data_IF_204703481352
#
_entry.id   IF_204703481352
#
_cell.length_a   1.000
_cell.length_b   1.000
_cell.length_c   1.000
_cell.angle_alpha   90.00
_cell.angle_beta   90.00
_cell.angle_gamma   90.00
#
_symmetry.space_group_name_H-M   'P 1'
#
loop_
_entity.id
_entity.type
_entity.pdbx_description
1 polymer ?
#
# COMPACT_ATOMS: atom_id res chain seq x y z
N UNK A 1 -11.95 19.82 -11.81
CA UNK A 1 -12.18 19.60 -10.71
C UNK A 1 -12.64 17.86 -10.69
N UNK A 2 -11.96 17.63 -10.35
CA UNK A 2 -12.51 15.64 -10.24
C UNK A 2 -13.41 15.62 -9.48
N UNK A 3 -14.80 15.38 -9.76
CA UNK A 3 -15.58 15.52 -8.59
C UNK A 3 -16.30 13.79 -8.17
N UNK A 4 -15.37 13.96 -7.12
CA UNK A 4 -15.17 12.04 -5.93
C UNK A 4 -16.29 12.40 -5.08
N UNK A 5 -17.14 11.45 -5.44
CA UNK A 5 -18.65 11.27 -4.12
C UNK A 5 -17.94 12.25 -3.23
N UNK A 6 -16.92 11.92 -2.33
CA UNK A 6 -16.13 12.57 -1.40
C UNK A 6 -16.38 13.88 -1.18
N UNK A 7 -16.14 14.66 -2.24
CA UNK A 7 -15.35 15.89 -2.59
C UNK A 7 -17.62 16.64 -2.77
N UNK A 8 -18.15 16.09 -3.21
CA UNK A 8 -19.81 16.39 -2.67
C UNK A 8 -19.80 16.33 -1.47
N UNK A 9 -19.82 15.49 -0.71
CA UNK A 9 -20.33 14.95 0.65
C UNK A 9 -19.80 15.87 1.64
N UNK A 10 -18.85 16.34 1.34
CA UNK A 10 -17.67 17.05 2.08
C UNK A 10 -18.40 18.62 2.04
N UNK A 11 -18.67 19.17 0.39
CA UNK A 11 -19.27 20.59 0.59
C UNK A 11 -20.75 20.60 1.32
N UNK A 12 -21.40 19.73 0.73
CA UNK A 12 -22.80 19.77 1.69
C UNK A 12 -22.93 19.58 3.53
N UNK A 13 -21.68 19.11 3.87
CA UNK A 13 -21.78 18.75 5.05
C UNK A 13 -20.83 20.02 5.57
N UNK A 14 -20.19 20.96 4.86
CA UNK A 14 -19.39 22.61 5.06
C UNK A 14 -20.28 23.32 5.04
N UNK A 15 -21.59 23.43 3.84
CA UNK A 15 -22.30 24.41 3.57
C UNK A 15 -23.20 24.36 4.35
N UNK A 16 -23.65 23.11 5.52
CA UNK A 16 -24.57 22.74 6.50
C UNK A 16 -24.23 23.16 7.64
N UNK A 17 -23.11 23.25 7.96
CA UNK A 17 -22.39 23.76 9.53
C UNK A 17 -21.66 24.77 9.12
N UNK A 18 -22.37 25.86 8.73
CA UNK A 18 -21.40 27.51 8.59
C UNK A 18 -22.96 27.86 8.94
N UNK A 19 -23.82 27.05 9.12
CA UNK A 19 -25.20 28.11 9.59
C UNK A 19 -25.00 27.85 11.29
N UNK A 20 -24.73 26.93 11.81
CA UNK A 20 -24.53 27.19 12.92
C UNK A 20 -23.10 27.41 13.82
N UNK A 21 -22.55 27.82 14.90
CA UNK A 21 -21.22 27.84 15.35
C UNK A 21 -21.05 26.68 16.38
N UNK A 22 -22.13 25.60 16.58
CA UNK A 22 -22.51 24.41 17.33
C UNK A 22 -21.80 23.30 16.78
N UNK A 23 -22.60 23.23 15.23
CA UNK A 23 -22.07 22.45 14.57
C UNK A 23 -21.29 22.61 13.13
N UNK A 24 -20.53 23.68 13.72
CA UNK A 24 -19.35 23.80 13.01
C UNK A 24 -17.93 23.46 13.82
N UNK A 25 -18.20 23.35 15.38
CA UNK A 25 -17.23 23.12 16.29
C UNK A 25 -17.37 21.30 16.27
N UNK A 26 -18.81 21.12 16.41
CA UNK A 26 -18.61 19.09 16.34
C UNK A 26 -18.31 18.62 15.02
N UNK A 27 -18.13 19.51 13.82
CA UNK A 27 -17.72 19.55 12.15
C UNK A 27 -15.78 19.12 12.17
N UNK A 28 -15.62 19.98 12.99
CA UNK A 28 -14.03 20.15 13.15
C UNK A 28 -13.61 19.08 14.40
N UNK A 29 -14.01 18.94 14.98
CA UNK A 29 -13.75 17.85 15.91
C UNK A 29 -14.02 16.47 15.32
N UNK A 30 -14.76 16.19 14.75
CA UNK A 30 -14.72 15.11 13.34
C UNK A 30 -14.08 15.11 12.79
N UNK A 31 -13.76 16.03 12.57
CA UNK A 31 -12.28 16.41 11.40
C UNK A 31 -10.96 16.16 11.49
N UNK A 32 -10.68 16.22 13.03
CA UNK A 32 -9.72 16.23 13.57
C UNK A 32 -9.24 14.72 13.74
N UNK A 33 -10.37 14.13 14.23
CA UNK A 33 -10.12 12.26 14.87
C UNK A 33 -10.33 11.63 13.52
N UNK A 34 -11.02 11.94 12.26
CA UNK A 34 -10.88 11.68 10.73
C UNK A 34 -9.40 12.13 10.18
N UNK A 35 -8.46 13.05 10.42
CA UNK A 35 -7.44 13.51 9.93
C UNK A 35 -6.08 12.12 10.63
N UNK A 36 -6.43 12.45 11.79
CA UNK A 36 -5.45 11.31 12.93
C UNK A 36 -5.95 9.66 12.37
N UNK A 37 -7.23 9.66 12.08
CA UNK A 37 -7.53 7.89 11.34
C UNK A 37 -6.58 7.95 10.22
N UNK A 38 -6.59 8.65 8.93
CA UNK A 38 -6.26 8.38 7.84
C UNK A 38 -4.60 8.42 7.91
N UNK A 39 -4.20 9.59 8.73
CA UNK A 39 -2.59 9.09 9.26
C UNK A 39 -2.27 8.00 9.47
N UNK A 40 -3.17 7.73 9.92
CA UNK A 40 -2.91 6.11 10.72
C UNK A 40 -2.75 5.03 9.49
N UNK A 41 -3.63 4.97 8.53
CA UNK A 41 -3.69 4.33 7.65
C UNK A 41 -3.03 4.27 6.70
N UNK A 42 -2.02 5.85 6.23
CA UNK A 42 -1.44 6.02 5.61
C UNK A 42 0.17 5.51 5.88
N UNK A 43 0.40 5.59 7.04
CA UNK A 43 1.62 5.68 7.65
C UNK A 43 2.07 4.23 8.02
N UNK A 44 0.91 3.46 8.76
CA UNK A 44 0.75 2.15 8.96
C UNK A 44 0.71 1.25 7.86
N UNK A 45 0.80 1.61 6.54
CA UNK A 45 1.21 0.85 5.38
C UNK A 45 2.45 1.51 5.41
N UNK A 46 3.10 2.29 5.60
CA UNK A 46 4.89 2.29 5.92
C UNK A 46 5.75 1.61 6.52
N UNK A 47 5.23 0.72 7.86
CA UNK A 47 5.92 -0.12 8.77
C UNK A 47 5.91 -1.49 8.78
N UNK A 48 5.90 -2.01 7.28
CA UNK A 48 6.31 -3.19 7.10
C UNK A 48 7.79 -3.22 6.40
N UNK A 49 9.16 -2.83 7.48
CA UNK A 49 10.25 -3.33 7.83
C UNK A 49 10.90 -2.78 8.77
N UNK A 50 12.18 -3.45 9.59
CA UNK A 50 13.16 -2.85 9.79
C UNK A 50 13.18 -2.91 11.60
N UNK A 51 13.92 -3.88 11.94
CA UNK A 51 14.65 -3.80 13.17
C UNK A 51 14.11 -3.98 15.04
N UNK A 52 14.81 -5.59 15.22
CA UNK A 52 15.23 -5.99 15.95
C UNK A 52 16.15 -4.91 16.73
N UNK A 53 16.18 -4.49 18.23
CA UNK A 53 16.92 -4.43 18.88
C UNK A 53 16.48 -3.88 20.32
N UNK A 54 16.99 -4.77 21.79
CA UNK A 54 17.06 -5.02 23.06
C UNK A 54 17.06 -3.32 23.56
N UNK A 55 16.35 -2.82 24.53
CA UNK A 55 16.83 -2.88 25.74
C UNK A 55 16.00 -1.95 26.72
N UNK A 56 15.18 -2.31 27.87
CA UNK A 56 15.14 -1.24 29.03
C UNK A 56 13.68 -0.15 29.25
N UNK A 57 12.77 -0.74 29.78
CA UNK A 57 12.50 -0.12 30.89
C UNK A 57 11.80 1.14 30.58
N UNK A 58 10.07 0.73 30.62
CA UNK A 58 9.06 1.78 31.72
C UNK A 58 7.93 1.15 31.56
N UNK A 59 7.34 0.94 33.14
CA UNK A 59 6.24 0.38 33.40
C UNK A 59 4.65 1.29 33.06
N UNK A 60 3.85 0.96 32.26
CA UNK A 60 2.59 1.23 32.15
C UNK A 60 1.72 0.04 32.24
N UNK A 61 1.30 -0.63 32.48
CA UNK A 61 0.07 -2.09 32.58
C UNK A 61 -1.00 -1.93 31.20
N UNK A 62 -0.21 -2.71 29.74
CA UNK A 62 -1.69 -3.02 29.22
C UNK A 62 -2.09 -4.31 29.26
N UNK A 63 -3.96 -3.64 28.92
CA UNK A 63 -4.39 -4.76 29.25
C UNK A 63 -4.24 -5.71 28.14
N UNK A 64 -3.75 -7.09 28.73
CA UNK A 64 -3.40 -8.22 27.86
C UNK A 64 -4.64 -9.06 27.28
N UNK A 65 -4.89 -8.66 26.01
CA UNK A 65 -5.75 -8.96 25.23
C UNK A 65 -5.45 -10.33 24.98
N UNK A 66 -5.62 -10.98 24.79
CA UNK A 66 -5.49 -12.70 24.87
C UNK A 66 -5.90 -12.36 23.05
N UNK A 67 -4.69 -12.15 22.40
CA UNK A 67 -4.90 -12.49 21.19
C UNK A 67 -4.84 -13.47 20.17
N UNK A 68 -5.36 -14.21 19.54
CA UNK A 68 -5.63 -15.28 19.02
C UNK A 68 -4.02 -15.59 18.39
N UNK A 69 -3.66 -16.76 18.49
CA UNK A 69 -2.21 -16.72 18.35
C UNK A 69 -2.19 -16.37 16.91
N UNK A 70 -0.98 -16.11 16.04
CA UNK A 70 -1.59 -15.75 14.67
C UNK A 70 -1.23 -16.79 13.85
N UNK A 71 -2.30 -17.46 13.36
CA UNK A 71 -2.19 -18.68 13.02
C UNK A 71 -2.25 -18.40 11.70
N UNK A 72 -0.80 -18.49 10.81
CA UNK A 72 -0.78 -18.67 9.12
C UNK A 72 -1.07 -18.93 9.05
N UNK A 73 -1.98 -18.48 7.80
CA UNK A 73 -2.44 -18.76 6.63
C UNK A 73 -2.14 -19.79 5.94
N UNK A 74 -2.41 -21.30 6.18
CA UNK A 74 -2.26 -21.90 5.26
C UNK A 74 -2.34 -21.80 3.72
N UNK A 75 -1.53 -21.34 3.12
CA UNK A 75 -1.73 -21.10 1.83
C UNK A 75 -0.44 -20.00 1.15
N UNK A 76 0.27 -19.48 1.72
CA UNK A 76 1.20 -18.74 1.17
C UNK A 76 3.02 -19.29 1.59
N UNK A 77 2.89 -21.00 0.84
CA UNK A 77 4.47 -21.13 0.69
C UNK A 77 4.32 -20.69 -0.74
N UNK A 78 5.56 -20.26 -1.15
CA UNK A 78 6.12 -20.08 -2.42
C UNK A 78 6.35 -21.33 -3.12
N UNK A 79 5.79 -21.42 -4.07
CA UNK A 79 6.10 -23.26 -4.46
C UNK A 79 7.31 -23.46 -5.10
N UNK A 80 7.92 -24.04 -4.52
CA UNK A 80 9.76 -24.35 -4.88
C UNK A 80 9.73 -24.09 -6.74
N UNK A 81 10.05 -23.86 -7.37
CA UNK A 81 10.21 -24.25 -9.24
C UNK A 81 10.57 -25.65 -9.66
N UNK A 82 9.99 -26.38 -9.84
CA UNK A 82 10.35 -27.63 -10.59
C UNK A 82 11.87 -27.63 -11.37
N UNK A 83 12.22 -28.29 -11.96
CA UNK A 83 13.57 -28.79 -12.33
C UNK A 83 13.39 -28.06 -13.57
N UNK A 84 12.27 -28.50 -14.73
CA UNK A 84 12.06 -28.29 -15.87
C UNK A 84 11.78 -26.36 -16.03
N UNK A 85 11.14 -25.96 -15.26
CA UNK A 85 10.83 -24.71 -14.84
C UNK A 85 11.97 -23.65 -14.30
N UNK A 86 12.85 -24.14 -13.60
CA UNK A 86 14.29 -23.66 -13.80
C UNK A 86 15.25 -23.90 -15.20
N UNK A 87 15.11 -25.28 -15.46
CA UNK A 87 15.46 -25.33 -17.20
C UNK A 87 15.20 -24.09 -18.49
N UNK A 88 13.67 -23.90 -18.24
CA UNK A 88 12.67 -22.86 -19.45
C UNK A 88 13.25 -21.72 -19.24
N UNK A 89 13.42 -20.85 -17.72
CA UNK A 89 14.17 -19.55 -17.59
C UNK A 89 15.55 -19.16 -18.35
N UNK A 90 16.39 -20.20 -18.61
CA UNK A 90 17.55 -20.06 -19.66
C UNK A 90 17.57 -19.94 -20.86
N UNK A 91 16.31 -20.11 -21.46
CA UNK A 91 16.12 -19.58 -22.84
C UNK A 91 16.25 -18.23 -22.91
N UNK A 92 16.97 -17.48 -23.46
CA UNK A 92 17.50 -16.24 -23.70
C UNK A 92 16.44 -16.14 -24.97
N UNK A 93 15.59 -14.82 -24.67
CA UNK A 93 14.61 -14.54 -25.29
C UNK A 93 15.54 -13.48 -26.07
N UNK A 94 15.23 -13.66 -27.88
CA UNK A 94 15.71 -13.25 -28.66
C UNK A 94 14.72 -11.96 -29.11
N UNK A 95 15.25 -10.83 -29.57
CA UNK A 95 14.47 -9.89 -30.37
C UNK A 95 14.36 -10.31 -31.52
N UNK A 96 12.60 -10.02 -31.81
CA UNK A 96 12.12 -10.63 -33.46
C UNK A 96 13.02 -9.82 -34.50
N UNK A 97 13.04 -8.83 -34.21
CA UNK A 97 13.34 -7.41 -34.85
C UNK A 97 14.89 -7.95 -35.53
N UNK A 98 15.72 -8.17 -34.58
CA UNK A 98 17.47 -7.97 -34.34
C UNK A 98 17.59 -9.44 -34.41
N UNK A 99 17.33 -10.05 -33.54
CA UNK A 99 17.84 -11.70 -33.10
C UNK A 99 18.33 -11.56 -31.92
N UNK A 100 18.78 -10.37 -31.61
CA UNK A 100 19.50 -10.40 -30.46
C UNK A 100 19.26 -10.71 -29.29
N UNK A 101 19.92 -11.05 -28.20
CA UNK A 101 19.22 -11.17 -26.73
C UNK A 101 19.89 -10.14 -25.95
N UNK A 102 18.80 -10.00 -24.88
CA UNK A 102 18.81 -8.62 -24.24
C UNK A 102 18.03 -7.74 -24.40
N UNK A 103 17.07 -7.22 -25.18
CA UNK A 103 16.10 -6.35 -25.35
C UNK A 103 15.03 -6.72 -26.00
N UNK A 104 14.09 -6.40 -25.54
CA UNK A 104 12.33 -6.70 -26.33
C UNK A 104 12.52 -5.77 -27.60
N UNK A 105 11.46 -6.32 -28.66
CA UNK A 105 11.48 -5.51 -29.57
C UNK A 105 10.97 -4.00 -29.64
N UNK A 106 10.52 -3.63 -28.10
CA UNK A 106 9.84 -1.73 -28.13
C UNK A 106 11.38 -1.49 -27.63
N UNK A 107 12.21 -1.82 -27.42
CA UNK A 107 13.64 -1.49 -26.79
C UNK A 107 14.98 -1.38 -28.26
N UNK A 108 14.20 -2.40 -29.35
CA UNK A 108 15.01 -2.37 -30.44
C UNK A 108 15.09 -1.27 -30.84
N UNK A 109 16.58 -1.19 -30.76
CA UNK A 109 17.70 0.05 -31.76
C UNK A 109 17.40 0.17 -33.14
N UNK A 110 17.26 -0.58 -33.54
CA UNK A 110 17.09 -1.17 -35.30
C UNK A 110 15.44 -0.38 -35.51
N UNK A 111 15.04 -1.12 -34.91
CA UNK A 111 13.10 -0.35 -35.12
C UNK A 111 12.56 1.07 -34.42
N UNK A 112 13.56 1.86 -33.87
CA UNK A 112 13.38 2.89 -33.10
C UNK A 112 14.25 4.16 -34.04
N UNK A 113 14.94 3.68 -34.82
CA UNK A 113 15.58 4.58 -36.08
C UNK A 113 14.95 4.52 -37.79
N UNK A 114 13.99 4.31 -37.54
CA UNK A 114 13.01 4.04 -39.31
C UNK A 114 11.86 5.03 -38.93
#
# INVERSE_FOLDING_TARGET
MRQTRLSKLSFELIDGALVSQEASKVLLESFEGMREKINFVVHSSNNICGGNNENATSSYMSPHLNDPLQVRAKGCCKRLKGGKEKAMNKSKHHCHECGQTGHDRRTCTTHINQ
#
